data_IF_037526891599
#
_entry.id   IF_037526891599
#
_cell.length_a   1.000
_cell.length_b   1.000
_cell.length_c   1.000
_cell.angle_alpha   90.00
_cell.angle_beta   90.00
_cell.angle_gamma   90.00
#
_symmetry.space_group_name_H-M   'P 1'
#
loop_
_entity.id
_entity.type
_entity.pdbx_description
1 polymer ?
#
# COMPACT_ATOMS: atom_id res chain seq x y z
N UNK A 1 35.81 -2.89 1.88
CA UNK A 1 34.78 -3.25 0.96
C UNK A 1 33.59 -2.58 1.43
N UNK A 2 32.95 -1.61 0.33
CA UNK A 2 32.15 -0.48 0.34
C UNK A 2 30.54 -1.38 0.94
N UNK A 3 30.03 -1.11 1.77
CA UNK A 3 28.42 -1.52 1.44
C UNK A 3 28.01 -1.21 0.58
N UNK A 4 27.14 -2.80 0.30
CA UNK A 4 26.24 -2.65 -0.97
C UNK A 4 25.11 -1.82 -0.95
N UNK A 5 25.14 -0.25 -1.44
CA UNK A 5 23.59 0.17 -1.42
C UNK A 5 22.99 -0.54 -2.10
N UNK A 6 21.87 -0.94 -1.00
CA UNK A 6 20.16 -1.42 -1.58
C UNK A 6 19.56 -0.49 -2.61
N UNK A 7 19.59 -1.53 -3.50
CA UNK A 7 19.07 -0.89 -4.95
C UNK A 7 18.11 0.33 -4.34
N UNK A 8 17.29 0.09 -3.46
CA UNK A 8 16.05 1.09 -3.29
C UNK A 8 16.67 2.51 -2.92
N UNK A 9 17.98 2.83 -2.56
CA UNK A 9 18.44 4.42 -2.15
C UNK A 9 18.62 5.31 -3.33
N UNK A 10 18.69 4.41 -4.40
CA UNK A 10 18.94 5.01 -5.64
C UNK A 10 18.28 5.18 -6.73
N UNK A 11 17.46 5.99 -7.40
CA UNK A 11 16.15 6.48 -8.15
C UNK A 11 16.75 5.24 -9.87
N UNK A 12 16.50 4.58 -9.66
CA UNK A 12 16.66 3.99 -11.36
C UNK A 12 15.15 4.09 -12.38
N UNK A 13 15.38 3.44 -13.60
CA UNK A 13 14.63 3.53 -14.58
C UNK A 13 13.05 2.66 -14.29
N UNK A 14 13.08 1.97 -13.51
CA UNK A 14 11.44 1.69 -13.33
C UNK A 14 10.93 2.87 -12.40
N UNK A 15 11.87 3.52 -11.72
CA UNK A 15 10.98 4.84 -10.84
C UNK A 15 10.48 6.28 -12.20
N UNK A 16 11.19 6.39 -12.64
CA UNK A 16 10.86 7.28 -13.61
C UNK A 16 10.25 6.97 -14.18
N UNK A 17 9.70 5.66 -15.06
CA UNK A 17 8.94 4.51 -15.87
C UNK A 17 7.78 4.72 -15.13
N UNK A 18 7.08 4.34 -14.02
CA UNK A 18 6.12 4.23 -12.85
C UNK A 18 5.55 5.79 -12.66
N UNK A 19 6.37 6.96 -12.23
CA UNK A 19 5.98 8.23 -12.49
C UNK A 19 5.22 8.73 -13.92
N UNK A 20 5.87 8.19 -15.17
CA UNK A 20 4.95 8.58 -16.40
C UNK A 20 4.18 7.55 -16.17
N UNK A 21 3.78 6.27 -16.28
CA UNK A 21 2.75 5.10 -16.56
C UNK A 21 2.00 4.68 -15.32
N UNK A 22 2.28 5.32 -14.08
CA UNK A 22 1.03 5.74 -13.04
C UNK A 22 -0.48 6.29 -13.73
N UNK A 23 -1.21 5.98 -13.39
CA UNK A 23 -2.81 6.78 -13.45
C UNK A 23 -2.92 6.82 -11.93
N UNK A 24 -3.86 8.11 -11.77
CA UNK A 24 -4.48 8.20 -10.63
C UNK A 24 -5.91 8.97 -10.71
N UNK A 25 -6.94 8.55 -9.46
CA UNK A 25 -7.84 8.55 -9.37
C UNK A 25 -8.41 9.55 -8.20
N UNK A 26 -9.18 10.10 -7.89
CA UNK A 26 -10.01 10.77 -6.42
C UNK A 26 -10.68 9.16 -6.09
N UNK A 27 -10.96 8.66 -7.36
CA UNK A 27 -12.08 7.19 -6.41
C UNK A 27 -11.04 6.17 -5.92
N UNK A 28 -11.66 5.51 -5.43
CA UNK A 28 -11.18 4.25 -4.36
C UNK A 28 -12.40 3.46 -4.82
N UNK A 29 -11.59 1.53 -4.18
CA UNK A 29 -12.53 0.78 -4.28
C UNK A 29 -13.93 1.02 -3.32
N UNK A 30 -14.78 0.45 -3.70
CA UNK A 30 -16.07 0.20 -2.69
C UNK A 30 -16.05 -0.64 -1.39
N UNK A 31 -15.67 -1.31 -1.71
CA UNK A 31 -14.96 -2.52 -0.70
C UNK A 31 -14.10 -1.74 0.19
N UNK A 32 -12.88 -1.02 0.03
CA UNK A 32 -12.26 -0.60 1.11
C UNK A 32 -13.10 0.15 1.58
N UNK A 33 -13.95 1.00 1.56
CA UNK A 33 -14.59 1.90 2.46
C UNK A 33 -15.09 0.99 3.28
N UNK A 34 -15.95 0.13 3.02
CA UNK A 34 -16.74 -0.86 4.01
C UNK A 34 -15.73 -2.12 4.66
N UNK A 35 -14.28 -1.66 4.25
CA UNK A 35 -13.76 -2.81 5.10
C UNK A 35 -13.72 -2.63 6.83
N UNK A 36 -12.70 -3.94 7.40
CA UNK A 36 -12.92 -3.63 8.60
C UNK A 36 -11.67 -2.65 9.17
N UNK A 37 -10.68 -2.20 8.27
CA UNK A 37 -9.84 -0.91 8.58
C UNK A 37 -10.50 0.12 8.69
N UNK A 38 -12.06 0.42 7.57
CA UNK A 38 -12.64 1.37 7.53
C UNK A 38 -13.49 1.55 8.69
N UNK A 39 -13.65 0.44 9.60
CA UNK A 39 -14.49 0.98 10.92
C UNK A 39 -13.33 1.39 11.89
N UNK A 40 -12.22 0.66 12.10
CA UNK A 40 -11.55 1.39 12.62
C UNK A 40 -11.07 2.66 12.73
N UNK A 41 -10.82 3.33 11.72
CA UNK A 41 -10.53 4.34 11.21
C UNK A 41 -11.21 5.33 11.27
N UNK A 42 -12.30 5.15 10.77
CA UNK A 42 -13.80 6.06 10.76
C UNK A 42 -15.17 5.32 11.30
N UNK A 43 -15.16 5.13 12.73
CA UNK A 43 -16.06 4.61 13.34
C UNK A 43 -17.00 5.22 13.85
N UNK A 44 -17.34 6.66 13.37
CA UNK A 44 -18.32 7.44 13.28
C UNK A 44 -18.81 7.77 11.71
N UNK A 45 -18.06 6.96 10.68
CA UNK A 45 -18.21 7.25 9.58
C UNK A 45 -18.25 8.83 8.72
N UNK A 46 -17.55 9.65 9.25
CA UNK A 46 -17.64 10.98 9.14
C UNK A 46 -17.38 11.24 7.65
N UNK A 47 -16.92 12.22 6.76
CA UNK A 47 -16.54 12.95 5.21
C UNK A 47 -15.56 11.95 5.23
N UNK A 48 -15.19 11.40 4.11
CA UNK A 48 -13.52 10.95 3.84
C UNK A 48 -13.33 12.32 2.66
N UNK A 49 -12.53 12.31 2.67
CA UNK A 49 -10.97 12.01 1.32
C UNK A 49 -10.72 10.94 0.68
N UNK A 50 -10.22 11.03 -0.23
CA UNK A 50 -9.85 10.04 -1.15
C UNK A 50 -9.27 9.93 -2.17
N UNK A 51 -8.15 9.28 -2.64
CA UNK A 51 -6.94 9.32 -3.71
C UNK A 51 -6.48 7.49 -4.09
N UNK A 52 -5.99 7.95 -5.38
CA UNK A 52 -5.52 6.44 -5.78
C UNK A 52 -4.72 6.54 -6.49
N UNK A 53 -3.98 5.81 -6.80
CA UNK A 53 -2.70 5.77 -7.90
C UNK A 53 -2.58 4.16 -8.28
N UNK A 54 -2.79 3.48 -9.86
CA UNK A 54 -2.80 2.37 -10.27
C UNK A 54 -1.72 2.20 -11.39
N UNK A 55 -1.09 1.42 -11.65
CA UNK A 55 -0.19 1.18 -12.67
C UNK A 55 -0.22 -0.49 -12.99
N UNK A 56 -0.84 -0.65 -14.66
CA UNK A 56 -0.44 -2.06 -14.59
C UNK A 56 0.85 -2.36 -15.28
N UNK A 57 1.55 -3.33 -14.72
CA UNK A 57 2.52 -4.21 -15.25
C UNK A 57 2.58 -5.89 -15.96
N UNK A 58 3.13 -5.84 -17.30
CA UNK A 58 3.01 -7.05 -17.61
C UNK A 58 2.93 -8.23 -16.70
N UNK A 59 2.17 -9.19 -16.77
CA UNK A 59 2.52 -10.65 -15.49
C UNK A 59 3.72 -11.23 -15.16
N UNK A 60 4.33 -11.12 -16.80
CA UNK A 60 6.10 -11.94 -17.12
C UNK A 60 6.79 -11.39 -15.93
N UNK A 61 6.26 -9.87 -15.69
CA UNK A 61 7.47 -8.68 -14.89
C UNK A 61 7.23 -9.11 -12.97
N UNK A 62 6.36 -10.00 -12.63
CA UNK A 62 5.91 -11.02 -11.25
C UNK A 62 5.64 -12.35 -11.37
N UNK A 63 6.24 -12.95 -13.00
CA UNK A 63 6.14 -14.25 -12.44
C UNK A 63 7.00 -15.08 -11.62
N UNK A 64 6.85 -16.28 -11.36
CA UNK A 64 7.36 -16.78 -10.05
C UNK A 64 7.11 -16.68 -8.74
N UNK A 65 6.59 -15.17 -8.52
CA UNK A 65 6.41 -15.28 -7.03
C UNK A 65 4.99 -14.75 -6.68
N UNK A 66 4.60 -15.04 -5.48
CA UNK A 66 3.03 -15.02 -4.99
C UNK A 66 3.14 -13.41 -4.87
N UNK A 67 1.20 -13.22 -4.80
CA UNK A 67 0.83 -12.19 -4.30
C UNK A 67 1.50 -11.41 -2.91
N UNK A 68 1.65 -12.18 -2.05
CA UNK A 68 1.93 -12.05 -0.47
C UNK A 68 3.60 -11.18 -0.95
N UNK A 69 4.51 -11.84 -1.56
CA UNK A 69 5.62 -11.54 -2.47
C UNK A 69 6.01 -9.85 -2.79
N UNK A 70 5.09 -10.16 -3.65
CA UNK A 70 4.94 -8.67 -4.65
C UNK A 70 4.33 -7.60 -3.71
N UNK A 71 3.39 -7.46 -2.71
CA UNK A 71 2.89 -6.91 -1.85
C UNK A 71 4.06 -6.46 -0.67
N UNK A 72 4.77 -7.23 -0.66
CA UNK A 72 6.57 -7.15 0.76
C UNK A 72 7.55 -6.20 -0.09
N UNK A 73 7.68 -6.76 -1.04
CA UNK A 73 8.51 -5.88 -1.73
C UNK A 73 7.88 -4.85 -2.46
N UNK A 74 6.69 -4.38 -3.03
CA UNK A 74 5.83 -2.93 -2.60
C UNK A 74 6.18 -2.11 -1.37
N UNK A 75 5.53 -2.58 -0.53
CA UNK A 75 5.64 -2.13 0.96
C UNK A 75 7.11 -1.92 1.59
N UNK A 76 8.22 -2.82 0.85
CA UNK A 76 9.73 -2.39 1.48
C UNK A 76 10.09 -1.18 0.97
N UNK A 77 9.84 -1.47 -0.94
CA UNK A 77 10.20 -0.24 -1.71
C UNK A 77 9.40 0.76 -1.33
N UNK A 78 8.70 0.72 -0.60
CA UNK A 78 7.07 2.48 -0.19
C UNK A 78 7.99 3.04 0.89
N UNK A 79 8.07 2.39 2.15
CA UNK A 79 8.53 2.52 3.26
C UNK A 79 9.71 2.49 3.45
N UNK A 80 10.63 2.00 2.76
CA UNK A 80 12.06 1.94 2.86
C UNK A 80 13.28 2.35 1.37
N UNK A 81 12.63 3.14 0.75
CA UNK A 81 13.08 3.93 0.15
C UNK A 81 13.47 5.33 -0.37
N UNK A 82 13.99 5.56 -0.72
CA UNK A 82 14.52 7.01 -0.59
C UNK A 82 13.87 7.93 -0.88
N UNK A 83 12.48 7.72 -0.87
CA UNK A 83 11.45 9.33 -0.88
C UNK A 83 11.18 8.94 0.26
N UNK A 84 11.08 8.04 1.25
CA UNK A 84 10.19 7.90 2.78
C UNK A 84 11.70 8.12 3.62
N UNK A 85 12.89 8.50 3.16
CA UNK A 85 14.11 8.55 3.88
C UNK A 85 14.18 9.51 5.00
N UNK A 86 13.61 11.07 4.23
CA UNK A 86 13.59 12.26 4.91
C UNK A 86 12.64 11.61 6.59
N UNK A 87 11.36 10.75 6.25
CA UNK A 87 10.35 11.17 6.74
C UNK A 87 10.48 9.72 8.24
N UNK A 88 11.34 8.89 7.63
CA UNK A 88 11.32 8.17 8.48
C UNK A 88 12.52 8.65 9.26
N UNK A 89 13.77 9.38 9.00
CA UNK A 89 14.42 9.76 9.93
C UNK A 89 13.65 10.69 10.78
N UNK A 90 13.09 11.60 10.88
CA UNK A 90 12.29 12.27 11.47
C UNK A 90 11.22 11.74 12.69
N UNK A 91 10.49 10.75 11.83
CA UNK A 91 9.77 9.82 12.59
C UNK A 91 10.57 9.31 13.88
N UNK A 92 11.55 8.38 13.75
CA UNK A 92 12.61 7.42 13.97
C UNK A 92 12.30 8.53 15.53
N UNK A 93 13.42 9.79 15.66
CA UNK A 93 14.27 10.82 15.75
C UNK A 93 13.21 11.07 17.44
N UNK A 94 11.69 11.02 16.71
CA UNK A 94 11.20 11.88 17.48
C UNK A 94 10.24 11.15 18.12
N UNK A 95 10.62 9.72 18.07
CA UNK A 95 9.93 8.36 18.67
C UNK A 95 8.79 7.84 18.63
N UNK A 96 8.56 7.84 17.25
CA UNK A 96 6.86 8.19 16.91
C UNK A 96 5.71 8.94 17.33
N UNK A 97 6.11 9.80 18.10
CA UNK A 97 5.40 10.67 18.63
C UNK A 97 4.41 11.90 17.80
N UNK A 98 4.96 11.96 16.60
CA UNK A 98 4.79 13.25 15.52
C UNK A 98 3.30 12.65 14.63
N UNK A 99 2.67 11.22 14.95
CA UNK A 99 1.69 10.96 14.44
C UNK A 99 1.39 8.86 14.79
N UNK A 100 0.99 9.04 16.23
CA UNK A 100 1.45 7.90 16.54
C UNK A 100 -0.24 7.59 16.11
N UNK A 101 -0.28 5.85 16.22
CA UNK A 101 -0.82 5.15 15.12
C UNK A 101 -1.66 4.71 16.73
N UNK A 102 -2.87 4.58 17.06
CA UNK A 102 -3.69 3.79 17.81
C UNK A 102 -5.57 3.96 17.67
N UNK A 103 -6.15 2.74 17.49
CA UNK A 103 -7.48 2.67 17.01
C UNK A 103 -8.32 2.42 18.48
N UNK A 104 -9.31 2.77 19.05
CA UNK A 104 -9.99 1.99 20.18
C UNK A 104 -10.34 1.22 20.12
N UNK A 105 -10.39 0.87 18.80
CA UNK A 105 -11.75 -0.40 18.30
C UNK A 105 -10.18 -1.83 17.82
N UNK A 106 -9.20 -1.48 17.46
CA UNK A 106 -8.01 -2.46 17.50
C UNK A 106 -7.35 -2.44 18.52
N UNK A 107 -7.52 -3.99 19.25
CA UNK A 107 -6.64 -4.58 20.34
C UNK A 107 -5.36 -4.96 19.85
N UNK A 108 -3.75 -4.12 20.10
CA UNK A 108 -2.68 -4.52 18.88
C UNK A 108 -2.35 -5.34 19.70
N UNK A 109 -2.20 -5.46 21.32
CA UNK A 109 -1.77 -6.80 22.33
C UNK A 109 -2.36 -7.71 22.00
N UNK A 110 -3.31 -8.05 21.47
CA UNK A 110 -3.69 -9.62 20.74
C UNK A 110 -2.83 -9.91 19.61
N UNK A 111 -2.43 -9.45 19.10
CA UNK A 111 -1.28 -9.83 17.74
C UNK A 111 0.11 -9.94 18.24
N UNK A 112 0.12 -9.54 19.27
CA UNK A 112 1.78 -9.65 19.55
C UNK A 112 2.71 -9.13 18.77
N UNK A 113 2.34 -8.16 17.74
CA UNK A 113 3.13 -7.71 16.48
C UNK A 113 4.07 -6.18 16.86
N UNK A 114 5.59 -6.24 16.33
CA UNK A 114 6.63 -5.69 17.14
C UNK A 114 6.44 -4.23 16.60
N UNK A 115 6.81 -3.19 17.00
CA UNK A 115 7.22 -1.96 16.14
C UNK A 115 8.41 -2.41 15.70
N UNK A 116 8.55 -1.98 14.20
CA UNK A 116 9.74 -1.72 13.50
C UNK A 116 10.17 -0.67 13.02
N UNK A 117 11.58 0.12 14.01
CA UNK A 117 12.30 1.21 13.48
C UNK A 117 13.10 1.10 12.89
N UNK A 118 13.48 0.27 12.15
CA UNK A 118 14.58 0.30 10.91
C UNK A 118 14.36 -0.13 9.47
N UNK A 119 14.57 0.41 8.59
CA UNK A 119 13.81 -0.06 7.33
C UNK A 119 14.47 -1.36 7.32
N UNK A 120 15.93 -1.57 7.47
CA UNK A 120 16.19 -3.22 7.08
C UNK A 120 15.44 -3.99 7.59
N UNK A 121 14.32 -3.61 8.99
CA UNK A 121 13.33 -4.69 9.08
C UNK A 121 12.07 -4.71 8.68
N UNK A 122 12.19 -4.31 7.76
CA UNK A 122 10.73 -4.27 6.83
C UNK A 122 11.16 -5.41 5.40
N UNK A 123 10.44 -6.74 5.59
CA UNK A 123 11.10 -7.88 4.61
C UNK A 123 10.18 -7.23 3.65
N UNK A 124 10.53 -7.80 2.51
CA UNK A 124 10.98 -8.11 1.02
C UNK A 124 10.52 -9.44 0.42
N UNK A 125 9.93 -10.14 1.50
CA UNK A 125 9.56 -11.81 0.71
C UNK A 125 8.00 -12.28 1.24
N UNK A 126 7.97 -11.42 2.32
CA UNK A 126 6.55 -11.60 2.78
C UNK A 126 6.56 -10.59 4.22
N UNK A 127 4.70 -10.27 3.92
CA UNK A 127 3.73 -9.59 4.60
C UNK A 127 4.39 -10.01 6.23
N UNK A 128 4.57 -8.54 6.83
CA UNK A 128 4.38 -8.58 7.99
C UNK A 128 3.23 -8.83 8.75
N UNK A 129 2.81 -9.88 10.01
CA UNK A 129 1.66 -9.96 10.64
C UNK A 129 0.91 -8.32 10.69
N UNK A 130 -0.46 -8.69 10.79
CA UNK A 130 -1.41 -7.70 11.35
C UNK A 130 -1.04 -6.84 12.89
N UNK A 131 -1.03 -5.57 13.15
CA UNK A 131 -0.84 -4.91 14.30
C UNK A 131 0.80 -4.81 13.87
N UNK A 132 1.67 -5.07 13.46
CA UNK A 132 2.95 -4.70 12.99
C UNK A 132 3.13 -2.96 12.61
N UNK A 133 3.61 -2.17 13.60
CA UNK A 133 3.37 -0.63 13.28
C UNK A 133 5.14 0.07 12.80
N UNK A 134 4.83 0.49 11.94
CA UNK A 134 6.11 0.55 11.16
C UNK A 134 6.53 2.24 11.49
N UNK A 135 7.68 2.48 11.93
CA UNK A 135 8.29 3.59 12.55
C UNK A 135 7.08 4.60 13.61
N UNK A 136 6.23 3.79 14.03
CA UNK A 136 5.28 4.48 15.29
C UNK A 136 4.25 5.42 14.53
N UNK A 137 4.24 5.18 13.48
CA UNK A 137 3.20 5.54 12.45
C UNK A 137 1.99 4.97 11.56
N UNK A 138 2.39 3.72 11.10
CA UNK A 138 2.03 3.36 10.16
C UNK A 138 1.84 1.55 10.16
N UNK A 139 0.28 1.46 11.09
CA UNK A 139 0.10 -0.06 11.39
C UNK A 139 -0.68 -0.88 10.50
N UNK A 140 -0.40 -2.46 10.28
CA UNK A 140 -1.09 -3.20 9.87
C UNK A 140 -2.51 -3.53 10.51
N UNK A 141 -3.34 -3.27 9.46
CA UNK A 141 -4.66 -3.40 10.32
C UNK A 141 -5.76 -4.64 9.34
N UNK A 142 -5.44 -5.14 8.79
CA UNK A 142 -5.61 -5.79 8.18
C UNK A 142 -5.16 -6.42 6.71
N UNK A 143 -5.22 -7.98 6.65
CA UNK A 143 -4.53 -8.32 5.02
C UNK A 143 -5.04 -9.14 4.19
N UNK A 144 -5.01 -9.63 3.52
CA UNK A 144 -6.09 -10.40 2.21
C UNK A 144 -4.79 -11.42 0.99
N UNK A 145 -4.96 -12.21 1.37
CA UNK A 145 -4.01 -12.94 -0.06
C UNK A 145 -5.17 -13.83 -0.33
N UNK A 146 -5.56 -13.73 -1.80
CA UNK A 146 -6.41 -14.48 -2.73
C UNK A 146 -5.79 -15.92 -2.59
N UNK A 147 -6.43 -17.14 -2.81
CA UNK A 147 -6.53 -18.22 -2.60
C UNK A 147 -6.97 -18.51 -3.91
N UNK A 148 -6.52 -19.66 -4.69
CA UNK A 148 -6.86 -20.53 -6.07
C UNK A 148 -8.31 -20.45 -5.72
N UNK A 149 -8.74 -20.93 -5.07
CA UNK A 149 -10.31 -21.06 -4.59
C UNK A 149 -11.06 -20.41 -4.73
N UNK A 150 -10.44 -19.01 -3.98
CA UNK A 150 -11.73 -17.95 -4.19
C UNK A 150 -10.98 -16.92 -6.13
N UNK A 151 -10.17 -17.43 -7.48
CA UNK A 151 -10.11 -16.89 -8.51
C UNK A 151 -11.59 -17.87 -8.94
N UNK A 152 -11.83 -18.80 -9.04
CA UNK A 152 -12.74 -19.26 -9.75
C UNK A 152 -14.30 -18.96 -9.29
N UNK A 153 -14.81 -18.19 -8.32
CA UNK A 153 -15.71 -17.67 -7.93
C UNK A 153 -15.89 -16.01 -8.71
N UNK A 154 -15.37 -15.16 -8.62
CA UNK A 154 -14.86 -13.65 -8.31
C UNK A 154 -14.54 -12.97 -10.25
N UNK A 155 -14.16 -13.96 -10.83
CA UNK A 155 -12.98 -13.92 -11.78
C UNK A 155 -11.93 -12.56 -11.76
N UNK A 156 -11.72 -12.27 -10.59
CA UNK A 156 -10.65 -11.49 -9.77
C UNK A 156 -10.17 -11.94 -8.99
N UNK A 157 -9.04 -12.31 -9.36
CA UNK A 157 -7.51 -12.38 -8.23
C UNK A 157 -7.21 -11.10 -7.36
N UNK A 158 -7.70 -10.53 -6.41
CA UNK A 158 -7.14 -9.53 -5.60
C UNK A 158 -6.64 -9.91 -4.15
N UNK A 159 -5.15 -9.67 -4.16
CA UNK A 159 -4.71 -9.64 -2.82
C UNK A 159 -4.25 -8.08 -2.35
N UNK A 160 -4.32 -7.89 -1.30
CA UNK A 160 -3.84 -6.78 -0.39
C UNK A 160 -3.94 -6.51 0.98
N UNK A 161 -3.06 -5.49 1.02
CA UNK A 161 -3.00 -5.51 2.83
C UNK A 161 -3.16 -3.60 3.07
N UNK A 162 -3.29 -3.63 4.15
CA UNK A 162 -4.36 -2.02 4.80
C UNK A 162 -3.07 -1.72 6.10
N UNK A 163 -2.85 -0.25 5.75
CA UNK A 163 -2.14 0.52 6.72
C UNK A 163 -2.51 1.82 7.17
N UNK A 164 -3.21 1.37 8.64
CA UNK A 164 -3.74 2.32 9.19
C UNK A 164 -2.63 3.65 9.71
N UNK A 165 -3.04 5.00 9.34
CA UNK A 165 -2.08 6.03 10.66
C UNK A 165 -2.82 6.89 11.35
N UNK A 166 -2.40 7.52 11.68
CA UNK A 166 -3.22 8.47 13.17
C UNK A 166 -4.11 7.63 13.85
N UNK A 167 -5.34 8.67 14.45
CA UNK A 167 -6.06 8.06 15.43
C UNK A 167 -7.44 8.11 15.44
N UNK A 168 -8.48 7.51 15.65
CA UNK A 168 -9.82 7.83 15.24
C UNK A 168 -10.19 8.44 16.97
N UNK A 169 -9.10 8.72 18.12
CA UNK A 169 -9.07 9.66 18.82
C UNK A 169 -8.83 10.99 18.84
N UNK A 170 -8.26 11.26 17.72
CA UNK A 170 -7.97 12.37 17.29
C UNK A 170 -8.54 13.25 15.84
N UNK A 171 -7.71 14.40 15.72
CA UNK A 171 -8.46 15.13 14.16
C UNK A 171 -8.31 14.44 12.98
N UNK A 172 -7.31 13.43 13.11
CA UNK A 172 -6.69 12.60 12.14
C UNK A 172 -6.63 11.24 11.74
N UNK A 173 -6.79 10.91 10.79
CA UNK A 173 -7.28 9.23 10.55
C UNK A 173 -7.43 9.04 9.40
N UNK A 174 -6.50 7.68 8.54
CA UNK A 174 -6.29 7.54 7.32
C UNK A 174 -5.65 6.49 7.55
N UNK A 175 -6.04 5.30 6.13
CA UNK A 175 -5.62 4.09 5.70
C UNK A 175 -5.20 4.14 4.26
N UNK A 176 -3.99 3.64 4.09
CA UNK A 176 -3.21 3.04 2.78
C UNK A 176 -4.12 1.58 2.39
N UNK A 177 -4.47 1.48 1.32
CA UNK A 177 -4.30 -0.20 0.59
C UNK A 177 -3.62 -0.02 -0.04
N UNK A 178 -2.60 -1.45 -0.13
CA UNK A 178 -1.95 -1.64 -1.30
C UNK A 178 -2.46 -2.93 -1.90
N UNK A 179 -3.00 -3.21 -3.07
CA UNK A 179 -3.14 -3.85 -3.83
C UNK A 179 -3.14 -4.02 -4.85
N UNK A 180 -2.84 -5.94 -5.22
CA UNK A 180 -2.28 -6.48 -6.37
C UNK A 180 -3.74 -6.95 -7.03
N UNK A 181 -3.69 -7.12 -8.20
CA UNK A 181 -4.90 -7.70 -8.94
C UNK A 181 -4.68 -8.21 -10.45
N UNK A 182 -4.41 -9.69 -10.53
CA UNK A 182 -4.81 -10.15 -11.57
C UNK A 182 -5.53 -10.33 -12.59
N UNK A 183 -5.16 -9.93 -13.85
CA UNK A 183 -5.69 -9.10 -14.77
C UNK A 183 -5.81 -10.44 -16.14
N UNK A 184 -6.71 -11.50 -16.10
CA UNK A 184 -6.68 -12.32 -17.47
C UNK A 184 -6.71 -11.53 -18.82
N UNK A 185 -5.87 -12.31 -19.15
CA UNK A 185 -6.02 -12.12 -21.09
C UNK A 185 -7.58 -12.67 -21.70
N UNK A 186 -7.87 -11.54 -22.11
CA UNK A 186 -9.29 -11.69 -22.55
C UNK A 186 -9.73 -12.79 -23.48
N UNK A 187 -10.70 -13.19 -21.97
CA UNK A 187 -11.14 -14.05 -22.99
C UNK A 187 -12.73 -14.02 -23.56
N UNK A 188 -12.33 -13.99 -25.03
CA UNK A 188 -13.34 -13.94 -26.02
C UNK A 188 -14.75 -15.15 -25.49
N UNK A 189 -15.80 -14.16 -25.20
CA UNK A 189 -17.12 -15.07 -25.32
C UNK A 189 -17.53 -16.71 -26.12
N UNK A 190 -16.67 -16.87 -27.16
CA UNK A 190 -16.36 -18.23 -27.98
C UNK A 190 -14.83 -19.04 -27.35
N UNK A 191 -14.32 -19.01 -26.17
CA UNK A 191 -13.67 -20.04 -25.68
C UNK A 191 -12.20 -20.25 -26.47
N UNK A 192 -11.79 -19.63 -27.38
CA UNK A 192 -10.82 -19.68 -27.97
C UNK A 192 -9.48 -18.51 -26.98
N UNK A 193 -8.77 -18.99 -25.99
CA UNK A 193 -7.37 -18.70 -25.49
C UNK A 193 -6.83 -18.14 -26.96
N UNK A 194 -6.82 -16.71 -27.18
CA UNK A 194 -5.83 -15.96 -27.77
C UNK A 194 -4.43 -16.21 -26.78
N UNK A 195 -3.49 -17.24 -27.39
CA UNK A 195 -2.52 -17.91 -26.78
C UNK A 195 -1.26 -16.75 -26.65
N UNK A 196 -1.77 -15.65 -27.36
CA UNK A 196 -1.12 -14.28 -27.66
C UNK A 196 -1.49 -13.04 -26.37
N UNK A 197 -2.46 -13.21 -25.82
CA UNK A 197 -2.72 -11.88 -24.70
C UNK A 197 -1.75 -12.21 -23.55
N UNK A 198 -0.93 -11.48 -23.41
CA UNK A 198 -0.01 -11.20 -22.01
C UNK A 198 -0.87 -10.81 -20.89
N UNK A 199 -0.50 -11.86 -19.44
CA UNK A 199 -1.00 -11.57 -19.01
C UNK A 199 -0.68 -10.27 -18.36
N UNK A 200 -1.74 -9.60 -17.29
CA UNK A 200 -1.23 -8.04 -16.78
C UNK A 200 -1.29 -8.01 -15.47
N UNK A 201 -0.72 -7.39 -15.12
CA UNK A 201 -1.09 -7.72 -13.46
C UNK A 201 -1.34 -6.00 -12.95
N UNK A 202 -2.45 -5.45 -12.06
CA UNK A 202 -2.64 -4.30 -12.05
C UNK A 202 -2.15 -4.09 -9.71
N UNK A 203 -1.28 -2.90 -9.90
CA UNK A 203 -1.10 -2.16 -8.80
C UNK A 203 -1.48 -1.24 -7.89
N UNK A 204 -2.68 -1.11 -7.09
CA UNK A 204 -2.88 0.18 -6.72
C UNK A 204 -2.29 0.33 -5.17
N UNK A 205 -2.23 1.57 -5.11
CA UNK A 205 -2.27 2.40 -3.95
C UNK A 205 -3.79 3.10 -3.73
N UNK A 206 -4.51 2.02 -2.62
CA UNK A 206 -5.82 3.20 -2.29
C UNK A 206 -5.87 3.92 -1.32
N UNK A 207 -6.21 5.31 -0.57
CA UNK A 207 -6.19 6.26 0.66
C UNK A 207 -7.71 6.66 0.62
N UNK A 208 -8.09 6.60 1.83
CA UNK A 208 -9.41 7.47 2.18
C UNK A 208 -8.24 8.39 3.88
N UNK A 209 -8.59 9.07 4.27
CA UNK A 209 -8.60 10.49 5.40
C UNK A 209 -9.93 10.47 5.76
N UNK A 210 -9.52 11.02 7.29
CA UNK A 210 -10.88 11.92 7.86
C UNK A 210 -10.52 12.40 9.04
N UNK A 211 -11.59 12.95 9.72
CA UNK A 211 -11.21 13.57 11.23
C UNK A 211 -12.40 12.55 11.69
N UNK A 212 -11.95 11.82 12.76
CA UNK A 212 -12.49 11.00 12.86
C UNK A 212 -13.71 11.27 14.50
N UNK A 213 -13.14 12.75 14.64
CA UNK A 213 -13.68 13.54 15.97
C UNK A 213 -14.62 14.55 15.76
N UNK A 214 -14.56 14.89 14.08
CA UNK A 214 -16.14 16.08 13.72
C UNK A 214 -15.87 15.64 12.05
N UNK A 215 -17.44 15.67 12.08
CA UNK A 215 -17.37 15.47 10.98
C UNK A 215 -17.07 17.00 9.55
N UNK A 216 -16.38 16.94 9.40
CA UNK A 216 -15.65 17.70 8.60
C UNK A 216 -14.28 17.67 7.69
N UNK A 217 -14.36 18.39 6.19
CA UNK A 217 -13.47 18.09 5.17
C UNK A 217 -12.04 17.64 5.92
N UNK A 218 -11.21 16.78 5.81
CA UNK A 218 -10.08 16.86 6.50
C UNK A 218 -8.79 17.47 5.97
N UNK A 219 -8.78 18.26 5.06
CA UNK A 219 -7.94 18.91 4.39
C UNK A 219 -7.95 19.92 3.41
N UNK A 220 -7.11 20.98 3.26
CA UNK A 220 -7.41 22.19 2.31
C UNK A 220 -6.74 21.21 0.65
N UNK A 221 -7.22 21.86 -0.16
CA UNK A 221 -7.14 21.18 -1.68
C UNK A 221 -5.53 21.51 -2.05
N UNK A 222 -4.80 22.24 -0.95
CA UNK A 222 -3.11 22.28 -1.05
C UNK A 222 -2.93 21.18 -0.63
N UNK A 223 -3.17 20.62 0.54
CA UNK A 223 -2.72 20.08 1.39
C UNK A 223 -2.83 18.27 0.71
N UNK A 224 -4.05 18.23 0.14
CA UNK A 224 -4.60 17.43 -0.84
C UNK A 224 -3.49 16.70 -2.09
N UNK A 225 -3.35 17.87 -2.75
CA UNK A 225 -2.30 17.73 -3.96
C UNK A 225 -1.06 17.36 -3.77
N UNK A 226 -0.54 18.10 -2.44
CA UNK A 226 1.20 17.59 -1.59
C UNK A 226 0.87 16.09 -1.62
N UNK A 227 0.35 15.62 -0.38
CA UNK A 227 -0.02 14.03 0.02
C UNK A 227 -0.37 13.59 -1.40
N UNK A 228 -0.82 13.67 -2.60
CA UNK A 228 -1.47 12.76 -3.69
C UNK A 228 0.22 13.03 -4.56
N UNK A 229 0.78 14.03 -5.02
CA UNK A 229 2.34 13.81 -5.68
C UNK A 229 3.26 13.17 -4.61
N UNK A 230 3.25 13.52 -3.19
CA UNK A 230 4.14 12.51 -2.46
C UNK A 230 3.92 11.28 -2.35
N UNK A 231 2.81 10.88 -2.66
CA UNK A 231 2.05 9.35 -2.46
C UNK A 231 2.69 8.89 -3.93
N UNK A 232 2.72 9.62 -4.90
CA UNK A 232 3.22 8.88 -6.28
C UNK A 232 4.57 8.51 -6.34
N UNK A 233 5.10 9.53 -5.71
CA UNK A 233 6.67 9.44 -5.87
C UNK A 233 7.09 7.93 -4.80
N UNK A 234 6.06 7.47 -3.79
CA UNK A 234 6.37 6.23 -2.50
C UNK A 234 5.91 5.15 -3.76
N UNK A 235 4.73 5.35 -4.37
CA UNK A 235 4.53 4.71 -4.98
C UNK A 235 5.55 4.13 -6.39
N UNK A 236 5.89 4.70 -6.52
CA UNK A 236 7.13 5.15 -7.75
C UNK A 236 8.30 4.12 -7.20
N UNK A 237 8.48 3.94 -5.65
CA UNK A 237 9.52 3.36 -5.35
C UNK A 237 9.25 1.87 -5.14
N UNK A 238 7.83 1.37 -4.40
CA UNK A 238 7.25 0.30 -4.31
C UNK A 238 7.08 -0.33 -5.71
N UNK A 239 7.25 -0.05 -6.78
CA UNK A 239 6.87 -0.38 -8.36
C UNK A 239 8.78 -0.30 -8.38
N UNK A 240 9.48 0.00 -8.26
CA UNK A 240 10.67 -0.10 -8.61
C UNK A 240 11.64 -1.34 -7.87
N UNK A 241 10.85 -1.48 -6.53
CA UNK A 241 11.75 -2.56 -5.88
C UNK A 241 10.80 -3.93 -6.19
N UNK A 242 9.33 -4.04 -6.73
CA UNK A 242 8.68 -5.14 -7.43
C UNK A 242 9.73 -5.62 -8.43
N UNK A 243 10.30 -4.12 -9.42
CA UNK A 243 10.35 -4.91 -10.48
C UNK A 243 11.91 -4.84 -10.77
N UNK A 244 12.98 -4.33 -9.77
CA UNK A 244 14.45 -4.49 -9.60
C UNK A 244 14.71 -5.98 -8.39
N UNK A 245 13.62 -6.46 -8.13
CA UNK A 245 14.00 -7.87 -7.36
C UNK A 245 15.23 -8.68 -8.22
N UNK A 246 16.06 -9.05 -7.18
CA UNK A 246 16.88 -9.86 -7.91
C UNK A 246 16.26 -11.76 -7.89
N UNK A 247 16.74 -12.10 -8.74
CA UNK A 247 15.74 -13.33 -9.43
C UNK A 247 16.60 -14.75 -9.20
#
# INVERSE_FOLDING_TARGET
MLPEMSARWIPRPPFFHSLLHSTSTAAVRPEFLTSLSSSYVNPRQHIIGTDGITQTIPGSAVAGISDESVLALFTSGFFGGFVFAPEWLLLTAAGGRVLPVEYTGFTRETHKAPTLWRQAQVSDSQLHPVGTCFFGTFMILDKHIATESEVTKTDQHASWVDYGFGSDASSFAGCHRFQITRLEGNRDSKGKTDSTAESKVQIELQSFQCNPQKNVPFSSEILKQFHYQYARLLFANGIQSVLLREA
#
